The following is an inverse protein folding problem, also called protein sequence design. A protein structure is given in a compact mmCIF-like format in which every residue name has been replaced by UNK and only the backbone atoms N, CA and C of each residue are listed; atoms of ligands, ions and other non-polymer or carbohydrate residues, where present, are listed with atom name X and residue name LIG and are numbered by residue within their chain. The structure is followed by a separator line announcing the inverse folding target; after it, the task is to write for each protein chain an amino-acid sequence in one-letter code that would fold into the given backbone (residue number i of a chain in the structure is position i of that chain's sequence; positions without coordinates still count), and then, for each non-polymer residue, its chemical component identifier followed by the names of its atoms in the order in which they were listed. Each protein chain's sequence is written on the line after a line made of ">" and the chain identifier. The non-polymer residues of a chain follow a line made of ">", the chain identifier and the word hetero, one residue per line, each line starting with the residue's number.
data_IF_062697431167
#
_entry.id   IF_062697431167
#
_cell.length_a   1.000
_cell.length_b   1.000
_cell.length_c   1.000
_cell.angle_alpha   90.00
_cell.angle_beta   90.00
_cell.angle_gamma   90.00
#
_symmetry.space_group_name_H-M   'P 1'
#
loop_
_entity.id
_entity.type
_entity.pdbx_description
1 polymer ?
#
# COMPACT_ATOMS: atom_id res chain seq x y z
N UNK A 1 16.68 0.23 -7.86
CA UNK A 1 16.16 -0.34 -6.30
C UNK A 1 14.76 -1.15 -6.69
N UNK A 2 14.45 -2.24 -6.34
CA UNK A 2 13.20 -2.75 -6.29
C UNK A 2 12.29 -2.65 -4.55
N UNK A 3 11.50 -2.23 -4.58
CA UNK A 3 10.61 -2.44 -3.43
C UNK A 3 9.17 -2.30 -3.55
N UNK A 4 8.47 -3.47 -2.45
CA UNK A 4 7.38 -3.65 -2.24
C UNK A 4 6.79 -3.10 -0.79
N UNK A 5 5.64 -2.92 -1.03
CA UNK A 5 4.99 -2.27 0.16
C UNK A 5 3.77 -3.53 0.45
N UNK A 6 3.43 -2.76 1.92
CA UNK A 6 2.18 -3.54 2.48
C UNK A 6 1.52 -2.76 3.31
N UNK A 7 0.15 -2.64 3.18
CA UNK A 7 -0.82 -1.80 3.58
C UNK A 7 -1.54 -3.16 5.08
N UNK A 8 -1.82 -2.65 6.15
CA UNK A 8 -2.38 -4.23 6.89
C UNK A 8 -3.95 -2.81 7.15
N UNK A 9 -4.85 -3.25 6.86
CA UNK A 9 -6.20 -2.12 7.24
C UNK A 9 -6.65 -2.53 8.08
N UNK A 10 -6.84 -1.61 9.23
CA UNK A 10 -7.79 -1.97 10.14
C UNK A 10 -9.09 -0.82 10.60
N UNK A 11 -9.90 -0.92 10.96
CA UNK A 11 -11.16 -0.32 10.97
C UNK A 11 -10.47 1.35 10.91
N UNK A 12 -10.07 2.05 11.99
CA UNK A 12 -9.39 2.92 12.61
C UNK A 12 -8.15 3.41 12.04
N UNK A 13 -7.15 2.60 11.77
CA UNK A 13 -5.79 2.81 11.53
C UNK A 13 -5.02 2.12 10.02
N UNK A 14 -3.99 1.45 9.63
CA UNK A 14 -3.75 0.82 8.73
C UNK A 14 -2.13 0.82 9.23
N UNK A 15 -1.66 0.00 9.11
CA UNK A 15 0.51 -0.35 9.09
C UNK A 15 0.72 -0.29 8.01
N UNK A 16 1.67 0.67 7.31
CA UNK A 16 2.19 0.49 6.35
C UNK A 16 3.87 0.10 6.51
N UNK A 17 4.40 -0.74 5.79
CA UNK A 17 5.08 -0.97 5.58
C UNK A 17 6.06 -1.16 3.84
N UNK A 18 7.22 -0.86 4.17
CA UNK A 18 8.07 -0.56 2.57
C UNK A 18 9.82 -1.48 2.74
N UNK A 19 9.30 -2.77 2.33
CA UNK A 19 10.96 -3.50 2.22
C UNK A 19 11.59 -3.26 0.96
N UNK A 20 13.08 -3.65 0.94
CA UNK A 20 13.40 -4.47 -0.52
C UNK A 20 13.27 -5.42 -0.59
N UNK A 21 14.24 -6.21 -1.34
CA UNK A 21 14.56 -7.20 -2.47
C UNK A 21 14.79 -8.11 -1.30
N UNK A 22 15.48 -7.92 -0.33
CA UNK A 22 16.24 -8.85 0.70
C UNK A 22 15.38 -8.36 1.94
N UNK A 23 14.49 -8.12 1.44
CA UNK A 23 13.31 -8.05 2.88
C UNK A 23 13.35 -6.92 4.16
N UNK A 24 14.31 -6.49 4.29
CA UNK A 24 14.69 -5.20 4.63
C UNK A 24 14.27 -4.34 4.92
N UNK A 25 13.32 -3.96 5.97
CA UNK A 25 12.58 -2.81 6.63
C UNK A 25 13.01 -1.39 6.02
N UNK A 26 12.61 -0.74 5.05
CA UNK A 26 12.57 0.72 5.20
C UNK A 26 11.91 1.70 5.62
N UNK A 27 11.15 1.60 6.29
CA UNK A 27 9.95 1.99 6.30
C UNK A 27 8.44 0.75 7.05
N UNK A 28 8.21 1.40 8.27
CA UNK A 28 6.95 1.01 8.84
C UNK A 28 6.30 1.56 9.86
N UNK A 29 5.12 2.45 9.63
CA UNK A 29 4.39 2.76 10.43
C UNK A 29 3.24 2.68 10.77
N UNK A 30 2.20 2.92 11.43
CA UNK A 30 1.01 2.92 12.18
C UNK A 30 0.49 3.99 11.50
N UNK A 31 -0.31 4.78 10.83
CA UNK A 31 -1.20 5.80 10.01
C UNK A 31 -2.39 5.89 10.21
N UNK A 32 -3.20 6.82 10.77
CA UNK A 32 -4.87 6.98 10.82
C UNK A 32 -5.07 6.36 8.84
N UNK A 33 -6.24 6.48 8.87
CA UNK A 33 -6.94 5.48 7.53
C UNK A 33 -7.36 7.21 6.76
N UNK A 34 -6.54 8.00 6.53
CA UNK A 34 -6.38 9.10 5.43
C UNK A 34 -5.50 9.00 4.24
N UNK A 35 -5.94 8.75 3.47
CA UNK A 35 -5.42 8.91 2.45
C UNK A 35 -3.98 9.77 1.51
N UNK A 36 -4.48 10.65 2.60
CA UNK A 36 -3.24 11.87 2.29
C UNK A 36 -2.02 11.34 3.05
N UNK A 37 -2.29 10.47 3.99
CA UNK A 37 -1.04 10.52 4.85
C UNK A 37 -0.19 9.12 4.32
N UNK A 38 -1.09 8.05 3.88
CA UNK A 38 -1.04 6.95 3.08
C UNK A 38 0.21 7.52 2.23
N UNK A 39 -0.53 8.04 1.13
CA UNK A 39 0.08 8.74 0.03
C UNK A 39 1.69 9.06 0.13
N UNK A 40 1.59 10.00 1.16
CA UNK A 40 2.95 10.45 1.68
C UNK A 40 3.91 9.46 2.04
N UNK A 41 3.35 8.58 2.65
CA UNK A 41 3.93 8.15 2.92
C UNK A 41 5.21 6.91 2.07
N UNK A 42 4.28 6.72 1.09
CA UNK A 42 4.83 6.03 -0.33
C UNK A 42 5.48 6.84 -1.16
N UNK A 43 4.84 8.42 -1.01
CA UNK A 43 5.61 9.01 -1.93
C UNK A 43 7.15 9.27 -2.38
N UNK A 44 8.15 9.30 -1.19
CA UNK A 44 9.94 9.09 -1.26
C UNK A 44 10.04 7.58 -2.06
N UNK A 45 9.15 6.65 -2.26
CA UNK A 45 9.69 5.19 -2.74
C UNK A 45 8.72 4.65 -3.85
N UNK A 46 7.91 5.94 -4.30
CA UNK A 46 7.49 5.47 -5.67
C UNK A 46 8.04 4.96 -6.56
N UNK A 47 9.09 5.59 -7.34
CA UNK A 47 9.73 5.24 -8.55
C UNK A 47 10.07 4.13 -8.76
N UNK A 48 10.37 3.06 -7.13
CA UNK A 48 10.84 1.97 -7.09
C UNK A 48 10.18 1.16 -6.66
N UNK A 49 8.61 1.86 -6.61
CA UNK A 49 7.54 0.51 -5.60
C UNK A 49 7.14 -0.30 -7.13
N UNK A 50 7.12 -1.44 -6.64
CA UNK A 50 6.62 -2.55 -7.86
C UNK A 50 5.55 -2.90 -7.88
N UNK A 51 5.16 -2.99 -6.32
CA UNK A 51 3.76 -3.61 -5.93
C UNK A 51 3.64 -3.18 -4.36
N UNK A 52 1.84 -3.20 -4.25
CA UNK A 52 1.11 -2.61 -2.83
C UNK A 52 0.55 -3.86 -2.80
N UNK A 53 0.57 -4.53 -1.85
CA UNK A 53 -0.14 -5.58 -1.07
C UNK A 53 -0.97 -4.92 -0.46
N UNK A 54 -2.32 -4.97 0.03
CA UNK A 54 -3.46 -4.20 0.46
C UNK A 54 -4.25 -5.94 1.54
N UNK A 55 -4.00 -5.78 2.78
CA UNK A 55 -4.90 -6.86 3.24
C UNK A 55 -5.88 -6.04 3.88
N UNK A 56 -6.92 -6.53 3.80
CA UNK A 56 -7.71 -5.97 4.66
C UNK A 56 -9.47 -7.19 4.71
N UNK A 57 -10.08 -7.10 6.20
CA UNK A 57 -11.43 -7.97 5.65
C UNK A 57 -12.19 -6.58 5.91
N UNK A 58 -11.93 -5.20 5.45
CA UNK A 58 -12.77 -4.28 6.18
C UNK A 58 -12.90 -3.56 4.78
N UNK A 59 -13.38 -2.51 4.86
CA UNK A 59 -13.84 -1.50 3.53
C UNK A 59 -12.65 -0.98 3.22
N UNK A 60 -11.98 -1.62 1.84
CA UNK A 60 -10.44 -1.02 1.29
C UNK A 60 -10.58 -0.38 -0.04
N UNK A 61 -12.03 0.16 -0.40
CA UNK A 61 -12.47 0.48 -2.05
C UNK A 61 -11.42 2.49 -2.07
N UNK A 62 -12.03 2.46 -1.29
CA UNK A 62 -11.18 4.12 -0.63
C UNK A 62 -9.83 4.15 -0.86
N UNK A 63 -9.11 3.10 -0.24
CA UNK A 63 -7.52 3.30 0.00
C UNK A 63 -7.05 2.81 -1.85
N UNK A 64 -7.59 1.73 -2.36
CA UNK A 64 -7.38 1.11 -3.34
C UNK A 64 -7.82 2.06 -5.11
N UNK A 65 -8.82 2.70 -4.76
CA UNK A 65 -8.66 3.65 -5.44
C UNK A 65 -8.03 5.07 -6.02
N UNK A 66 -7.73 5.39 -4.28
CA UNK A 66 -6.16 6.65 -4.28
C UNK A 66 -5.08 6.47 -4.52
N UNK A 67 -4.80 4.94 -4.54
CA UNK A 67 -3.75 3.95 -4.78
C UNK A 67 -3.79 4.19 -6.50
N UNK A 68 -4.47 4.03 -7.26
CA UNK A 68 -4.90 3.90 -7.93
C UNK A 68 -4.65 5.15 -8.95
N UNK A 69 -4.70 6.13 -8.55
CA UNK A 69 -5.19 7.64 -8.75
C UNK A 69 -3.26 8.09 -8.95
N UNK A 70 -2.54 7.13 -7.46
CA UNK A 70 -1.55 7.75 -7.47
C UNK A 70 -0.92 6.82 -7.97
N UNK A 71 -0.68 5.82 -8.62
CA UNK A 71 -0.05 5.82 -9.83
C UNK A 71 -0.52 5.04 -11.20
N UNK A 72 -1.64 5.31 -11.46
CA UNK A 72 -2.38 4.79 -13.07
C UNK A 72 -2.28 3.79 -13.11
N UNK A 73 -1.85 2.79 -12.20
CA UNK A 73 -1.88 1.39 -12.70
C UNK A 73 -2.81 0.46 -12.51
N UNK A 74 -2.90 -0.47 -13.21
CA UNK A 74 -4.01 -1.78 -12.87
C UNK A 74 -3.50 -2.23 -11.56
N UNK A 75 -5.03 -2.14 -10.53
CA UNK A 75 -5.18 -3.32 -9.58
C UNK A 75 -6.06 -4.31 -10.00
N UNK A 76 -5.23 -5.24 -9.71
CA UNK A 76 -6.01 -6.63 -9.41
C UNK A 76 -6.35 -7.09 -8.58
N UNK A 77 -7.96 -7.37 -7.77
CA UNK A 77 -8.11 -8.37 -6.51
C UNK A 77 -7.96 -9.53 -6.77
N UNK A 78 -6.91 -10.34 -5.95
CA UNK A 78 -6.17 -11.41 -5.69
C UNK A 78 -6.77 -12.51 -4.90
N UNK A 79 -7.73 -11.85 -3.77
CA UNK A 79 -9.07 -12.67 -2.84
C UNK A 79 -9.67 -11.69 -2.74
N UNK A 80 -10.89 -12.22 -1.73
CA UNK A 80 -11.59 -11.51 -1.14
C UNK A 80 -11.00 -9.76 -0.34
N UNK A 81 -9.87 -10.25 0.34
CA UNK A 81 -9.58 -9.72 1.62
C UNK A 81 -8.04 -8.92 1.39
N UNK A 82 -7.75 -9.38 0.07
CA UNK A 82 -6.26 -9.04 -0.27
C UNK A 82 -6.64 -8.31 -1.55
N UNK A 83 -5.29 -7.34 -1.88
CA UNK A 83 -5.40 -6.89 -3.69
C UNK A 83 -4.21 -6.50 -3.42
N UNK A 84 -3.56 -6.81 -5.09
CA UNK A 84 -2.31 -6.50 -4.92
C UNK A 84 -2.35 -5.49 -6.17
N UNK A 85 -1.38 -4.46 -6.22
CA UNK A 85 -1.41 -2.83 -6.73
C UNK A 85 -0.35 -3.16 -7.53
N UNK A 86 -0.10 -2.95 -8.55
CA UNK A 86 1.59 -3.02 -9.47
C UNK A 86 1.60 -1.63 -9.84
N UNK A 87 2.33 -1.13 -9.52
CA UNK A 87 2.58 0.29 -9.80
C UNK A 87 3.91 0.69 -10.82
#
# INVERSE_FOLDING_TARGET
>A
MKLYAGIDLHANNSVVVVIDAEDRVLYQKRLRNELGEILRAFAPYHENLQGIVVESTYNWYWLVDGLMDFNEQLIRPVFQYSMVVFL
#
